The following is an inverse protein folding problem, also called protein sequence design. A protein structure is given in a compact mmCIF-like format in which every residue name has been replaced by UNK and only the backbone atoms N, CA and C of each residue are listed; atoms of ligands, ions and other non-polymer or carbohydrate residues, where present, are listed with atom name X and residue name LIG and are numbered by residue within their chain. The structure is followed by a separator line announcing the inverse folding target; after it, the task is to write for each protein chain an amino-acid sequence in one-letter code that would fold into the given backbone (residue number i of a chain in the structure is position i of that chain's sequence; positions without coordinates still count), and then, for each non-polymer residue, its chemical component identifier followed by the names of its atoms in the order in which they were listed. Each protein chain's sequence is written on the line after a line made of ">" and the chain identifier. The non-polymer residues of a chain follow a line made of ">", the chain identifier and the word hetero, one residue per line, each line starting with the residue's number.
data_IF_133542948504
#
_entry.id   IF_133542948504
#
_cell.length_a   1.000
_cell.length_b   1.000
_cell.length_c   1.000
_cell.angle_alpha   90.00
_cell.angle_beta   90.00
_cell.angle_gamma   90.00
#
_symmetry.space_group_name_H-M   'P 1'
#
loop_
_entity.id
_entity.type
_entity.pdbx_description
1 polymer ?
#
# COMPACT_ATOMS: atom_id res chain seq x y z
N UNK A 1 -1.67 -6.64 17.66
CA UNK A 1 -1.97 -5.14 17.20
C UNK A 1 -2.53 -5.14 16.07
N UNK A 2 -4.07 -4.38 15.62
CA UNK A 2 -4.62 -4.29 14.66
C UNK A 2 -4.95 -2.77 14.20
N UNK A 3 -4.74 -2.53 13.10
CA UNK A 3 -4.97 -1.15 12.36
C UNK A 3 -6.22 -1.23 11.54
N UNK A 4 -7.81 -0.60 12.13
CA UNK A 4 -8.52 -0.58 10.90
C UNK A 4 -8.25 1.14 10.51
N UNK A 5 -8.59 0.87 8.90
CA UNK A 5 -8.29 2.13 8.06
C UNK A 5 -9.88 2.84 7.78
N UNK A 6 -9.94 4.28 8.76
CA UNK A 6 -10.80 5.22 8.38
C UNK A 6 -10.92 5.76 6.88
N UNK A 7 -9.75 5.99 6.18
CA UNK A 7 -9.25 6.36 4.68
C UNK A 7 -8.41 7.66 4.63
N UNK A 8 -8.03 7.74 3.89
CA UNK A 8 -7.46 9.21 3.53
C UNK A 8 -8.21 10.12 3.45
N UNK A 9 -8.35 11.53 3.84
CA UNK A 9 -9.00 12.49 3.44
C UNK A 9 -7.98 13.86 3.71
N UNK A 10 -8.13 14.80 2.91
CA UNK A 10 -7.68 16.07 2.81
C UNK A 10 -6.02 15.92 3.41
N UNK A 11 -5.13 14.92 2.90
CA UNK A 11 -4.23 14.77 3.38
C UNK A 11 -3.75 14.26 4.51
N UNK A 12 -4.66 13.55 5.28
CA UNK A 12 -4.44 12.89 6.15
C UNK A 12 -5.00 11.44 6.45
N UNK A 13 -4.25 10.63 7.04
CA UNK A 13 -4.49 9.39 6.89
C UNK A 13 -4.96 9.04 8.63
N UNK A 14 -6.60 8.65 8.67
CA UNK A 14 -7.19 7.93 9.96
C UNK A 14 -7.13 6.42 10.47
N UNK A 15 -7.14 6.06 11.11
CA UNK A 15 -7.72 4.54 11.47
C UNK A 15 -7.87 4.28 12.78
N UNK A 16 -8.38 3.48 13.05
CA UNK A 16 -8.53 2.93 14.63
C UNK A 16 -7.43 1.66 15.11
N UNK A 17 -6.57 1.94 16.21
CA UNK A 17 -5.54 1.27 16.88
C UNK A 17 -5.78 0.64 17.79
N UNK A 18 -5.85 -1.09 17.97
CA UNK A 18 -6.15 -1.57 18.94
C UNK A 18 -5.11 -2.69 19.01
N UNK A 19 -4.62 -3.05 20.61
CA UNK A 19 -3.85 -3.07 20.99
C UNK A 19 -3.56 -3.38 22.80
N UNK A 20 -3.01 -4.14 23.22
CA UNK A 20 -2.56 -4.67 24.49
C UNK A 20 -2.05 -3.67 25.07
N UNK A 21 -1.18 -2.62 24.44
CA UNK A 21 -0.37 -1.28 25.17
C UNK A 21 -0.43 -0.03 23.60
N UNK A 22 -0.58 0.97 23.97
CA UNK A 22 -0.48 2.02 23.31
C UNK A 22 1.19 1.85 23.00
N UNK A 23 1.69 1.83 21.52
CA UNK A 23 3.09 2.05 21.14
C UNK A 23 3.66 2.87 21.15
N UNK A 24 5.09 2.75 21.47
CA UNK A 24 5.93 3.96 21.93
C UNK A 24 6.03 4.87 20.85
N UNK A 25 5.57 4.96 18.88
CA UNK A 25 5.72 5.33 17.89
C UNK A 25 4.87 4.81 16.82
N UNK A 26 4.10 5.73 15.94
CA UNK A 26 3.81 4.93 14.85
C UNK A 26 4.13 6.10 13.68
N UNK A 27 5.08 5.86 12.65
CA UNK A 27 5.71 6.68 11.77
C UNK A 27 4.71 5.54 10.13
N UNK A 28 4.57 6.88 9.41
CA UNK A 28 4.38 6.80 7.97
C UNK A 28 6.10 6.14 6.71
N UNK A 29 5.98 5.41 6.16
CA UNK A 29 7.20 4.91 5.71
C UNK A 29 7.11 5.52 4.30
N UNK A 30 7.83 5.63 3.13
CA UNK A 30 7.87 5.68 1.98
C UNK A 30 9.21 5.25 1.22
N UNK A 31 8.96 3.96 0.95
CA UNK A 31 10.95 3.70 0.50
C UNK A 31 11.34 3.58 1.30
N UNK A 32 11.10 2.99 2.47
CA UNK A 32 11.95 2.64 3.53
C UNK A 32 12.47 4.00 4.50
N UNK A 33 11.85 5.14 3.85
CA UNK A 33 12.26 6.31 5.10
C UNK A 33 11.27 6.92 5.53
N UNK A 34 11.11 6.86 6.70
CA UNK A 34 10.53 7.49 7.64
C UNK A 34 10.20 8.95 7.21
N UNK A 35 8.75 9.05 6.81
CA UNK A 35 8.26 10.70 6.13
C UNK A 35 7.49 11.59 7.11
N UNK A 36 6.76 10.77 8.13
CA UNK A 36 5.65 11.61 9.09
C UNK A 36 5.57 10.88 10.19
N UNK A 37 5.47 11.41 11.32
CA UNK A 37 4.89 10.49 12.65
C UNK A 37 3.76 10.57 13.17
N UNK A 38 2.72 9.67 13.17
CA UNK A 38 1.50 9.95 13.54
C UNK A 38 1.05 10.25 14.84
N UNK A 39 -0.16 10.88 15.23
CA UNK A 39 -0.36 11.57 16.60
C UNK A 39 -1.61 10.41 16.63
N UNK A 40 -1.62 9.88 18.11
CA UNK A 40 -2.59 9.02 18.54
C UNK A 40 -3.25 9.85 19.37
N UNK A 41 -4.95 9.90 19.28
CA UNK A 41 -5.09 10.08 20.57
C UNK A 41 -6.25 8.77 21.15
N UNK A 42 -6.30 8.80 22.82
CA UNK A 42 -6.92 7.56 23.44
C UNK A 42 -8.13 7.85 23.17
N UNK A 43 -8.60 6.40 23.00
CA UNK A 43 -10.51 6.40 22.64
C UNK A 43 -10.45 4.83 23.43
N UNK A 44 -11.91 4.81 23.85
CA UNK A 44 -12.44 4.50 24.21
C UNK A 44 -11.84 2.77 24.17
N UNK A 45 -11.62 2.09 23.29
CA UNK A 45 -11.17 0.85 22.14
C UNK A 45 -10.34 1.17 21.51
N UNK A 46 -9.08 1.67 22.26
CA UNK A 46 -8.14 1.95 21.54
C UNK A 46 -7.60 3.28 21.21
N UNK A 47 -6.66 3.24 20.71
CA UNK A 47 -6.33 4.91 19.59
C UNK A 47 -6.64 5.24 18.49
N UNK A 48 -6.84 6.60 17.84
CA UNK A 48 -7.20 6.93 16.91
C UNK A 48 -6.09 7.69 16.36
N UNK A 49 -5.39 6.89 16.00
CA UNK A 49 -4.61 7.31 14.61
C UNK A 49 -4.85 8.24 13.41
N UNK A 50 -3.96 9.46 13.74
CA UNK A 50 -3.85 10.42 12.54
C UNK A 50 -2.52 10.47 11.79
N UNK A 51 -2.30 10.56 10.72
CA UNK A 51 -0.84 10.93 10.36
C UNK A 51 -0.93 11.65 8.77
N UNK A 52 -0.71 12.74 8.58
CA UNK A 52 0.02 13.51 7.55
C UNK A 52 0.54 12.48 6.08
N UNK A 53 -0.22 12.25 5.67
CA UNK A 53 0.48 12.22 3.58
C UNK A 53 1.20 13.79 3.18
N UNK A 54 2.50 13.94 2.97
CA UNK A 54 3.75 14.88 2.24
C UNK A 54 3.35 15.13 1.40
N UNK A 55 2.89 16.49 0.69
CA UNK A 55 2.86 16.02 -0.84
C UNK A 55 3.87 15.94 -1.48
N UNK A 56 5.17 15.86 -0.98
CA UNK A 56 6.48 15.61 -2.00
C UNK A 56 5.85 13.96 -2.36
N UNK A 57 5.42 13.29 -1.51
CA UNK A 57 5.35 11.94 -1.97
C UNK A 57 3.82 11.77 -2.80
N UNK A 58 3.49 12.89 -3.80
CA UNK A 58 2.03 12.32 -3.88
C UNK A 58 2.63 13.01 -5.54
N UNK A 59 3.17 12.40 -6.44
CA UNK A 59 3.87 12.22 -7.94
C UNK A 59 3.01 10.88 -8.63
N UNK A 60 3.33 11.04 -9.99
CA UNK A 60 2.61 10.87 -10.44
C UNK A 60 2.93 8.81 -10.82
N UNK A 61 1.93 8.08 -10.87
CA UNK A 61 2.62 6.86 -10.91
C UNK A 61 1.45 6.41 -9.09
N UNK A 62 2.33 4.87 -9.18
CA UNK A 62 1.72 3.87 -7.49
C UNK A 62 2.95 4.44 -7.31
N UNK A 63 2.52 5.09 -5.38
CA UNK A 63 3.27 5.10 -4.06
C UNK A 63 2.74 4.11 -3.42
N UNK A 64 3.32 3.45 -2.40
CA UNK A 64 3.31 2.49 -1.30
C UNK A 64 3.88 3.27 -0.03
N UNK A 65 3.08 3.27 0.37
CA UNK A 65 2.98 4.01 2.33
C UNK A 65 2.77 2.79 3.02
N UNK A 66 3.88 2.72 4.13
CA UNK A 66 3.68 1.95 5.27
C UNK A 66 3.29 2.56 6.57
N UNK A 67 2.65 1.75 7.24
CA UNK A 67 2.13 2.19 8.62
C UNK A 67 3.07 1.37 9.24
N UNK A 68 3.87 1.91 10.26
CA UNK A 68 4.94 1.26 10.78
C UNK A 68 4.76 1.69 12.60
N UNK A 69 4.91 0.97 13.64
CA UNK A 69 4.58 0.66 15.42
C UNK A 69 6.06 0.59 15.87
N UNK A 70 6.64 1.23 16.54
CA UNK A 70 7.89 1.00 16.93
C UNK A 70 9.22 0.88 16.40
N UNK A 71 9.61 1.56 15.17
CA UNK A 71 10.37 1.79 14.02
C UNK A 71 11.57 2.36 14.75
N UNK A 72 12.81 1.54 15.09
CA UNK A 72 13.80 2.40 15.51
C UNK A 72 15.04 2.06 14.70
N UNK A 73 16.18 2.75 15.33
CA UNK A 73 17.59 1.97 15.06
C UNK A 73 17.96 0.61 15.48
N UNK A 74 17.40 0.34 16.11
CA UNK A 74 17.38 -1.24 16.49
C UNK A 74 16.61 -2.58 15.94
N UNK A 75 15.41 -1.69 15.24
CA UNK A 75 14.56 -2.88 14.23
C UNK A 75 13.79 -2.51 13.97
N UNK A 76 12.84 -2.89 12.49
CA UNK A 76 11.95 -2.55 11.46
C UNK A 76 10.61 -2.02 12.20
N UNK A 77 10.00 -2.43 13.75
CA UNK A 77 8.81 -2.40 14.06
C UNK A 77 7.96 -3.04 13.33
N UNK A 78 6.57 -2.65 13.85
CA UNK A 78 5.49 -3.68 13.69
C UNK A 78 4.77 -2.86 12.75
N UNK A 79 4.56 -3.62 10.98
CA UNK A 79 3.95 -3.21 10.35
C UNK A 79 2.65 -3.16 10.76
N UNK A 80 1.51 -1.97 10.61
CA UNK A 80 0.40 -1.97 11.03
C UNK A 80 -0.30 -1.76 9.95
N UNK A 81 -0.28 -0.99 8.62
CA UNK A 81 -0.77 -0.97 7.58
C UNK A 81 -0.44 -0.53 6.18
N UNK A 82 -0.73 -0.54 4.95
CA UNK A 82 -0.14 -0.17 3.66
C UNK A 82 -1.23 0.45 3.50
N UNK A 83 -0.93 1.71 2.58
CA UNK A 83 -1.88 2.50 1.88
C UNK A 83 -1.22 3.04 0.56
N UNK A 84 -1.87 2.60 -0.53
CA UNK A 84 -1.56 2.42 -1.91
C UNK A 84 -1.84 4.04 -2.38
N UNK A 85 -1.22 4.69 -3.11
CA UNK A 85 -1.27 5.76 -3.68
C UNK A 85 -1.20 5.70 -5.29
N UNK A 86 -2.32 6.38 -5.91
CA UNK A 86 -2.24 6.14 -7.33
C UNK A 86 -2.99 7.92 -8.03
N UNK A 87 -1.72 8.44 -8.79
CA UNK A 87 -1.89 9.93 -9.01
C UNK A 87 -1.24 9.45 -10.70
N UNK A 88 -1.78 11.08 -11.29
CA UNK A 88 -1.45 11.19 -12.81
C UNK A 88 -2.67 10.60 -13.79
N UNK A 89 -2.39 10.12 -14.95
CA UNK A 89 -2.96 9.15 -15.49
C UNK A 89 -2.95 7.95 -15.37
N UNK A 90 -4.30 7.81 -15.17
CA UNK A 90 -4.11 5.82 -15.48
C UNK A 90 -3.89 5.39 -17.33
N UNK A 91 -2.66 4.63 -17.20
CA UNK A 91 -2.69 4.36 -18.17
C UNK A 91 -3.79 3.13 -18.99
N UNK A 92 -4.79 3.56 -19.10
CA UNK A 92 -6.00 2.80 -19.01
C UNK A 92 -6.17 2.53 -20.44
N UNK A 93 -5.59 3.67 -21.74
CA UNK A 93 -5.50 2.91 -23.24
C UNK A 93 -4.63 2.04 -23.56
N UNK A 94 -3.41 2.71 -23.76
CA UNK A 94 -2.19 2.13 -23.86
C UNK A 94 -1.76 0.37 -23.40
N UNK A 95 -2.30 0.44 -21.98
CA UNK A 95 -1.64 -0.44 -21.05
C UNK A 95 -2.58 -1.87 -21.27
N UNK A 96 -3.68 -1.49 -21.03
CA UNK A 96 -4.94 -2.29 -21.52
C UNK A 96 -4.80 -2.94 -23.06
N UNK A 97 -4.78 -2.13 -24.02
CA UNK A 97 -4.39 -2.59 -25.42
C UNK A 97 -2.97 -3.66 -25.37
N UNK A 98 -1.86 -3.21 -24.54
CA UNK A 98 -0.78 -4.32 -24.41
C UNK A 98 -1.19 -5.27 -23.64
N UNK A 99 -1.58 -5.29 -22.73
CA UNK A 99 -2.29 -6.22 -21.80
C UNK A 99 -2.57 -7.28 -22.82
N UNK A 100 -3.78 -6.59 -23.83
CA UNK A 100 -4.41 -7.53 -24.49
C UNK A 100 -3.88 -8.34 -25.37
N UNK A 101 -2.84 -7.65 -26.11
CA UNK A 101 -1.99 -8.13 -26.77
C UNK A 101 -1.23 -9.50 -26.41
N UNK A 102 -1.12 -9.06 -25.56
CA UNK A 102 0.29 -10.39 -24.45
C UNK A 102 -0.51 -11.25 -24.34
N UNK A 103 -1.74 -11.38 -24.31
CA UNK A 103 -3.10 -12.28 -24.11
C UNK A 103 -3.06 -13.48 -25.29
N UNK A 104 -3.60 -12.47 -26.21
CA UNK A 104 -3.65 -13.01 -27.78
C UNK A 104 -2.60 -13.90 -28.04
N UNK A 105 -1.21 -13.17 -27.79
CA UNK A 105 0.24 -13.68 -28.16
C UNK A 105 0.05 -15.37 -27.41
N UNK A 106 -0.24 -15.65 -25.88
CA UNK A 106 -0.24 -16.10 -24.97
C UNK A 106 -1.29 -17.64 -25.50
N UNK A 107 -2.63 -16.89 -25.97
CA UNK A 107 -3.53 -18.17 -26.04
C UNK A 107 -2.64 -18.32 -27.76
N UNK A 108 -2.17 -18.36 -28.33
CA UNK A 108 -1.62 -18.63 -29.46
C UNK A 108 -0.76 -19.64 -29.06
N UNK A 109 0.36 -19.23 -28.21
CA UNK A 109 1.48 -20.34 -27.49
C UNK A 109 0.76 -21.46 -26.70
N UNK A 110 -0.26 -21.22 -26.15
CA UNK A 110 -1.07 -22.25 -25.54
C UNK A 110 -1.99 -23.74 -26.67
N UNK A 111 -1.73 -22.63 -27.81
CA UNK A 111 -2.97 -23.54 -28.72
C UNK A 111 -1.58 -24.85 -29.47
N UNK A 112 -0.25 -24.00 -29.57
CA UNK A 112 0.28 -24.74 -30.12
C UNK A 112 1.07 -25.55 -29.76
N UNK A 113 1.43 -25.44 -27.81
CA UNK A 113 1.28 -26.54 -27.39
C UNK A 113 0.82 -27.77 -26.76
N UNK A 114 -0.55 -26.94 -26.41
CA UNK A 114 -1.82 -28.57 -27.00
C UNK A 114 -1.44 -28.89 -27.76
N UNK A 115 -1.56 -28.88 -29.40
CA UNK A 115 -1.49 -29.15 -30.32
C UNK A 115 -0.40 -30.43 -30.32
N UNK A 116 0.62 -29.92 -29.90
CA UNK A 116 2.46 -31.19 -29.67
C UNK A 116 1.73 -31.77 -28.63
N UNK A 117 1.02 -32.10 -28.02
CA UNK A 117 0.68 -32.60 -26.59
C UNK A 117 -0.56 -33.47 -26.78
N UNK A 118 -1.48 -33.20 -27.61
CA UNK A 118 -2.46 -34.14 -28.08
C UNK A 118 -1.85 -34.78 -29.67
N UNK A 119 -0.80 -34.31 -30.27
CA UNK A 119 -0.15 -35.46 -31.39
C UNK A 119 0.91 -35.89 -31.37
N UNK A 120 0.98 -37.00 -30.38
CA UNK A 120 2.24 -37.42 -29.69
C UNK A 120 2.10 -38.65 -29.50
#
# INVERSE_FOLDING_TARGET
>A
MQFDSHGLKGGLWKGRLTADAAPGSVGLFHLGVQIATAYLTDQDDGWLVTVAVPGEVLSDGRHSLLLIADADQTGPGTRLARLDLIAGDVLDGDLAAEIEQLRAELELLKREFRRFASGG
#
